data_IF_647276571310
#
_entry.id   IF_647276571310
#
_cell.length_a   1.000
_cell.length_b   1.000
_cell.length_c   1.000
_cell.angle_alpha   90.00
_cell.angle_beta   90.00
_cell.angle_gamma   90.00
#
_symmetry.space_group_name_H-M   'P 1'
#
loop_
_entity.id
_entity.type
_entity.pdbx_description
1 polymer ?
#
# COMPACT_ATOMS: atom_id res chain seq x y z
N UNK A 1 18.98 10.30 17.77
CA UNK A 1 17.46 10.70 18.15
C UNK A 1 16.82 10.65 19.45
N UNK A 2 16.07 11.71 19.43
CA UNK A 2 15.41 11.46 20.39
C UNK A 2 13.74 10.87 20.59
N UNK A 3 13.57 10.64 22.19
CA UNK A 3 12.59 10.04 22.30
C UNK A 3 10.79 10.86 21.69
N UNK A 4 11.17 11.75 21.48
CA UNK A 4 10.08 12.42 20.30
C UNK A 4 10.03 12.25 19.05
N UNK A 5 10.97 12.23 18.08
CA UNK A 5 11.17 11.74 16.90
C UNK A 5 11.13 10.36 16.82
N UNK A 6 11.47 9.17 17.52
CA UNK A 6 11.20 8.02 17.99
C UNK A 6 9.71 8.22 17.93
N UNK A 7 8.94 8.56 18.76
CA UNK A 7 7.39 8.36 18.83
C UNK A 7 6.53 8.64 17.81
N UNK A 8 7.15 9.83 16.48
CA UNK A 8 6.69 10.32 15.42
C UNK A 8 7.12 9.53 14.45
N UNK A 9 7.99 8.38 14.54
CA UNK A 9 8.58 7.87 13.74
C UNK A 9 7.67 6.44 13.71
N UNK A 10 7.75 6.04 15.17
CA UNK A 10 6.20 4.60 15.47
C UNK A 10 5.14 4.79 15.07
N UNK A 11 4.51 6.87 14.56
CA UNK A 11 3.11 7.06 14.37
C UNK A 11 3.05 6.83 12.79
N UNK A 12 4.08 7.42 11.86
CA UNK A 12 3.92 7.10 10.51
C UNK A 12 3.97 5.63 10.17
N UNK A 13 4.59 4.79 11.01
CA UNK A 13 5.13 3.38 10.92
C UNK A 13 3.99 2.49 10.49
N UNK A 14 3.01 2.96 12.04
CA UNK A 14 1.44 2.47 12.66
C UNK A 14 0.78 2.77 11.45
N UNK A 15 0.64 4.41 10.54
CA UNK A 15 -0.45 4.48 9.70
C UNK A 15 -0.12 3.95 8.00
N UNK A 16 1.31 3.69 7.98
CA UNK A 16 1.61 3.06 6.97
C UNK A 16 1.16 1.76 6.85
N UNK A 17 1.15 0.93 8.26
CA UNK A 17 0.86 -0.64 8.48
C UNK A 17 -0.70 -0.52 7.95
N UNK A 18 -1.43 0.43 8.38
CA UNK A 18 -3.05 0.69 8.20
C UNK A 18 -3.40 0.68 6.90
N UNK A 19 -2.38 1.92 6.48
CA UNK A 19 -3.18 1.98 4.93
C UNK A 19 -2.65 0.91 3.80
N UNK A 20 -1.56 -0.26 4.07
CA UNK A 20 -1.24 -1.29 3.55
C UNK A 20 -2.57 -2.36 3.67
N UNK A 21 -2.93 -2.82 4.99
CA UNK A 21 -4.60 -3.20 5.20
C UNK A 21 -5.39 -2.74 4.11
N UNK A 22 -5.71 -1.62 4.14
CA UNK A 22 -6.74 -0.85 3.28
C UNK A 22 -6.33 -1.17 1.33
N UNK A 23 -5.01 -0.90 1.45
CA UNK A 23 -4.56 -1.78 -0.30
C UNK A 23 -5.20 -2.67 -0.28
N UNK A 24 -4.57 -4.24 0.59
CA UNK A 24 -4.57 -4.88 0.01
C UNK A 24 -6.11 -5.35 0.03
N UNK A 25 -6.92 -4.74 1.14
CA UNK A 25 -8.45 -4.81 0.59
C UNK A 25 -9.40 -4.59 -0.24
N UNK A 26 -8.37 -3.40 -0.71
CA UNK A 26 -9.23 -2.95 -2.07
C UNK A 26 -8.74 -3.48 -3.37
N UNK A 27 -7.35 -4.37 -3.59
CA UNK A 27 -7.10 -5.26 -4.30
C UNK A 27 -7.75 -6.30 -4.10
N UNK A 28 -7.83 -7.10 -3.26
CA UNK A 28 -9.05 -7.85 -3.47
C UNK A 28 -10.24 -7.69 -4.21
N UNK A 29 -10.70 -6.57 -3.94
CA UNK A 29 -12.29 -6.61 -4.13
C UNK A 29 -12.04 -6.02 -5.76
N UNK A 30 -11.09 -5.56 -6.19
CA UNK A 30 -10.99 -5.14 -7.56
C UNK A 30 -10.72 -6.53 -8.33
N UNK A 31 -9.61 -7.69 -7.81
CA UNK A 31 -9.55 -8.78 -8.47
C UNK A 31 -10.34 -9.40 -8.42
N UNK A 32 -11.85 -9.52 -7.67
CA UNK A 32 -13.34 -10.17 -7.54
C UNK A 32 -13.68 -9.15 -8.78
N UNK A 33 -13.48 -8.46 -8.52
CA UNK A 33 -14.86 -7.43 -10.07
C UNK A 33 -13.84 -7.88 -11.14
N UNK A 34 -12.54 -8.32 -11.67
CA UNK A 34 -12.07 -8.60 -12.88
C UNK A 34 -12.61 -9.28 -13.18
N UNK A 35 -12.61 -10.54 -12.17
CA UNK A 35 -13.08 -12.22 -12.62
C UNK A 35 -14.61 -12.45 -13.10
N UNK A 36 -15.54 -11.17 -13.13
CA UNK A 36 -16.85 -10.81 -13.64
C UNK A 36 -16.62 -10.32 -14.53
N UNK A 37 -15.77 -9.46 -15.30
CA UNK A 37 -15.80 -8.10 -16.45
C UNK A 37 -15.27 -9.32 -17.75
N UNK A 38 -15.78 -9.15 -19.05
CA UNK A 38 -15.42 -9.81 -20.10
C UNK A 38 -13.91 -9.39 -20.49
N UNK A 39 -13.57 -10.41 -21.32
CA UNK A 39 -11.83 -9.84 -21.18
C UNK A 39 -12.04 -8.83 -22.59
N UNK A 40 -11.46 -7.70 -22.65
CA UNK A 40 -11.54 -6.73 -23.88
C UNK A 40 -12.31 -5.53 -23.05
N UNK A 41 -13.16 -5.90 -22.37
CA UNK A 41 -13.74 -5.01 -22.43
C UNK A 41 -13.22 -3.39 -21.60
N UNK A 42 -13.71 -2.19 -21.97
CA UNK A 42 -13.15 -1.07 -21.37
C UNK A 42 -13.28 -1.10 -19.77
N UNK A 43 -14.53 -1.08 -19.05
CA UNK A 43 -14.45 -1.64 -17.79
C UNK A 43 -13.30 -2.29 -17.56
N UNK A 44 -13.12 -3.74 -18.01
CA UNK A 44 -11.80 -4.36 -17.47
C UNK A 44 -10.68 -3.83 -17.81
N UNK A 45 -9.84 -3.18 -18.89
CA UNK A 45 -8.97 -2.39 -18.89
C UNK A 45 -8.77 -0.97 -17.64
N UNK A 46 -9.95 -0.39 -17.75
CA UNK A 46 -9.96 0.76 -16.75
C UNK A 46 -9.63 0.27 -15.38
N UNK A 47 -10.27 -1.23 -14.79
CA UNK A 47 -10.15 -1.46 -13.73
C UNK A 47 -9.21 -2.53 -13.24
N UNK A 48 -8.20 -2.57 -14.28
CA UNK A 48 -6.87 -3.41 -14.37
C UNK A 48 -5.75 -2.14 -14.12
N UNK A 49 -5.92 -1.02 -14.90
CA UNK A 49 -5.19 0.02 -14.27
C UNK A 49 -5.06 0.85 -12.90
N UNK A 50 -6.33 0.72 -12.25
CA UNK A 50 -6.68 0.76 -10.81
C UNK A 50 -5.84 -0.21 -10.13
N UNK A 51 -6.02 -1.62 -10.52
CA UNK A 51 -5.31 -3.05 -9.61
C UNK A 51 -3.84 -2.23 -9.77
N UNK A 52 -3.27 -1.83 -10.83
CA UNK A 52 -2.13 -1.72 -10.85
C UNK A 52 -1.52 -0.75 -10.38
N UNK A 53 -2.62 0.13 -9.98
CA UNK A 53 -2.27 1.55 -9.40
C UNK A 53 -1.76 1.10 -7.90
N UNK A 54 -2.89 0.12 -7.39
CA UNK A 54 -2.91 -0.19 -5.98
C UNK A 54 -1.51 -0.92 -5.89
N UNK A 55 -0.98 -1.96 -6.76
CA UNK A 55 0.12 -2.92 -6.31
C UNK A 55 1.16 -1.68 -6.17
N UNK A 56 1.28 -0.80 -7.43
CA UNK A 56 2.35 0.33 -7.21
C UNK A 56 2.13 0.85 -5.14
N UNK A 57 1.21 1.22 -5.27
CA UNK A 57 1.23 2.00 -4.09
C UNK A 57 1.52 0.92 -2.68
N UNK A 58 1.10 -0.15 -2.69
CA UNK A 58 1.32 -1.12 -1.62
C UNK A 58 3.30 -1.43 -1.92
N UNK A 59 3.79 -1.18 -3.24
CA UNK A 59 5.72 -1.93 -3.52
C UNK A 59 5.86 -0.37 -2.91
N UNK A 60 5.54 0.97 -2.92
CA UNK A 60 5.97 2.12 -2.24
C UNK A 60 5.87 2.18 -0.97
N UNK A 61 4.55 1.76 -0.09
CA UNK A 61 4.19 1.58 1.25
C UNK A 61 5.39 0.62 1.96
N UNK A 62 5.87 -0.13 1.11
CA UNK A 62 6.65 -1.14 1.44
C UNK A 62 7.88 -0.63 1.60
N UNK A 63 8.44 -0.08 0.99
CA UNK A 63 9.67 0.89 0.67
C UNK A 63 10.00 1.77 2.10
N UNK A 64 8.61 2.88 2.31
CA UNK A 64 8.82 3.76 3.28
C UNK A 64 8.67 2.82 3.86
N UNK A 65 7.76 1.63 4.65
CA UNK A 65 8.26 1.08 5.90
C UNK A 65 9.42 0.49 6.07
N UNK A 66 10.31 -0.02 4.72
CA UNK A 66 11.61 -0.09 5.44
C UNK A 66 12.60 0.83 5.78
N UNK A 67 12.38 1.75 5.27
CA UNK A 67 13.36 2.86 5.08
C UNK A 67 13.13 3.78 6.58
N UNK A 68 11.73 3.70 7.19
CA UNK A 68 11.49 4.25 8.58
C UNK A 68 12.30 3.48 9.48
N UNK A 69 12.18 1.82 9.17
CA UNK A 69 12.75 1.16 9.86
C UNK A 69 13.97 0.97 9.97
N UNK A 70 15.08 1.10 9.09
CA UNK A 70 16.42 1.36 9.04
C UNK A 70 16.80 2.41 9.98
N UNK A 71 16.14 3.92 9.64
CA UNK A 71 16.32 4.94 10.64
C UNK A 71 16.36 4.61 11.96
N UNK A 72 15.20 3.43 12.36
CA UNK A 72 15.08 3.49 13.45
C UNK A 72 15.89 2.23 14.64
N UNK A 73 16.94 2.08 13.25
CA UNK A 73 17.31 0.47 13.88
C UNK A 73 19.16 1.12 13.93
N UNK A 74 19.40 2.36 12.92
CA UNK A 74 20.72 3.20 12.80
C UNK A 74 21.44 3.95 14.21
N UNK A 75 20.22 4.16 14.97
CA UNK A 75 20.27 5.23 16.45
C UNK A 75 19.65 4.64 17.49
#
# INVERSE_FOLDING_TARGET
MTAAEKRKIQRALNALRKQRVVLKESLKRIEALLCRLPIGSRERFELLAVRDSIVEALRLNAIAIRNLKDVTCAC
#
